data_IF_138277393884
#
_entry.id   IF_138277393884
#
_cell.length_a   1.000
_cell.length_b   1.000
_cell.length_c   1.000
_cell.angle_alpha   90.00
_cell.angle_beta   90.00
_cell.angle_gamma   90.00
#
_symmetry.space_group_name_H-M   'P 1'
#
loop_
_entity.id
_entity.type
_entity.pdbx_description
1 polymer ?
#
# COMPACT_ATOMS: atom_id res chain seq x y z
N UNK A 1 -21.12 9.53 26.43
CA UNK A 1 -20.03 9.98 25.47
C UNK A 1 -19.07 9.35 25.23
N UNK A 2 -19.10 8.36 23.77
CA UNK A 2 -18.13 7.71 23.87
C UNK A 2 -16.65 7.51 23.37
N UNK A 3 -15.54 7.13 23.72
CA UNK A 3 -14.17 7.21 23.58
C UNK A 3 -14.36 7.64 21.55
N UNK A 4 -15.05 7.23 21.27
CA UNK A 4 -14.99 8.08 19.28
C UNK A 4 -15.03 9.23 19.39
N UNK A 5 -15.32 10.66 20.33
CA UNK A 5 -15.15 11.86 20.24
C UNK A 5 -13.22 11.95 20.55
N UNK A 6 -12.89 11.08 21.69
CA UNK A 6 -11.84 11.44 21.81
C UNK A 6 -10.98 11.07 20.96
N UNK A 7 -11.15 9.74 20.43
CA UNK A 7 -10.09 9.51 18.78
C UNK A 7 -10.39 10.51 18.11
N UNK A 8 -11.24 11.18 17.98
CA UNK A 8 -11.53 11.98 16.56
C UNK A 8 -10.65 13.33 17.12
N UNK A 9 -10.71 13.74 18.29
CA UNK A 9 -10.07 14.66 18.94
C UNK A 9 -8.72 15.18 18.72
N UNK A 10 -8.02 13.76 18.47
CA UNK A 10 -6.47 13.58 19.21
C UNK A 10 -6.27 12.64 17.64
N UNK A 11 -6.73 12.69 16.04
CA UNK A 11 -6.76 12.46 15.17
C UNK A 11 -5.02 12.42 14.59
N UNK A 12 -4.46 13.86 14.53
CA UNK A 12 -3.37 14.32 14.75
C UNK A 12 -2.29 13.70 15.60
N UNK A 13 -2.64 13.04 16.59
CA UNK A 13 -1.73 12.49 17.79
C UNK A 13 -2.40 11.31 17.91
N UNK A 14 -2.97 10.10 17.10
CA UNK A 14 -3.41 9.18 17.34
C UNK A 14 -2.78 7.71 17.99
N UNK A 15 -1.15 8.05 18.04
CA UNK A 15 -0.76 7.21 18.21
C UNK A 15 -0.46 7.18 19.60
N UNK A 16 -0.16 8.46 20.20
CA UNK A 16 0.46 8.72 21.45
C UNK A 16 -0.96 8.76 22.22
N UNK A 17 -1.98 8.84 21.59
CA UNK A 17 -3.34 8.84 22.68
C UNK A 17 -3.68 7.43 22.65
N UNK A 18 -3.79 6.71 21.46
CA UNK A 18 -3.86 5.38 21.48
C UNK A 18 -2.66 4.46 22.68
N UNK A 19 -1.57 4.97 22.48
CA UNK A 19 -0.73 4.26 23.89
C UNK A 19 -0.99 4.52 25.13
N UNK A 20 -1.76 5.76 25.49
CA UNK A 20 -2.08 6.37 26.72
C UNK A 20 -3.21 5.78 27.50
N UNK A 21 -4.44 5.55 26.52
CA UNK A 21 -5.62 5.14 26.45
C UNK A 21 -5.26 3.64 27.10
N UNK A 22 -4.21 2.64 26.21
CA UNK A 22 -3.99 1.33 26.43
C UNK A 22 -3.58 1.19 27.80
N UNK A 23 -2.22 2.00 28.15
CA UNK A 23 -1.69 1.97 29.37
C UNK A 23 -2.43 2.10 30.40
N UNK A 24 -3.54 3.40 30.26
CA UNK A 24 -4.54 3.46 31.64
C UNK A 24 -5.48 2.36 31.64
N UNK A 25 -6.04 1.43 30.36
CA UNK A 25 -6.23 0.25 30.38
C UNK A 25 -6.02 -1.29 30.83
N UNK A 26 -4.81 -1.19 30.90
CA UNK A 26 -3.84 -2.28 31.43
C UNK A 26 -3.55 -2.98 30.06
N UNK A 27 -3.45 -2.32 28.79
CA UNK A 27 -3.40 -2.96 27.94
C UNK A 27 -4.39 -3.40 26.50
N UNK A 28 -5.52 -3.35 27.12
CA UNK A 28 -6.35 -3.88 26.20
C UNK A 28 -8.22 -3.31 26.48
N UNK A 29 -9.07 -2.66 25.46
CA UNK A 29 -9.70 -1.49 25.80
C UNK A 29 -10.57 -2.15 24.71
N UNK A 30 -12.10 -2.00 25.11
CA UNK A 30 -13.06 -2.43 24.16
C UNK A 30 -14.30 -1.03 24.13
N UNK A 31 -14.47 -0.71 22.18
CA UNK A 31 -14.82 0.41 22.12
C UNK A 31 -16.76 -0.04 21.98
N UNK A 32 -17.19 0.29 23.45
CA UNK A 32 -18.42 -0.64 23.34
C UNK A 32 -19.52 0.23 22.13
N UNK A 33 -19.74 1.14 21.53
CA UNK A 33 -19.94 2.18 21.02
C UNK A 33 -19.81 1.41 19.16
N UNK A 34 -18.43 0.93 18.93
CA UNK A 34 -18.30 0.04 17.82
C UNK A 34 -18.31 -1.44 17.89
N UNK A 35 -18.55 -2.14 18.76
CA UNK A 35 -18.13 -3.56 19.24
C UNK A 35 -16.43 -3.58 18.99
N UNK A 36 -15.49 -3.01 18.81
CA UNK A 36 -14.31 -3.25 18.38
C UNK A 36 -13.22 -3.32 20.17
N UNK A 37 -12.50 -4.15 19.93
CA UNK A 37 -11.23 -4.74 21.01
C UNK A 37 -10.13 -4.22 20.31
N UNK A 38 -9.01 -3.42 21.03
CA UNK A 38 -8.00 -2.76 21.17
C UNK A 38 -6.92 -3.30 22.50
N UNK A 39 -6.14 -3.87 21.53
CA UNK A 39 -5.51 -4.82 22.62
C UNK A 39 -3.85 -4.50 22.36
N UNK A 40 -3.10 -3.79 23.14
CA UNK A 40 -1.62 -4.15 22.85
C UNK A 40 -0.69 -5.09 24.06
N UNK A 41 -1.82 -6.43 24.68
CA UNK A 41 -1.39 -7.23 25.69
C UNK A 41 -0.94 -8.26 24.40
N UNK A 42 1.00 -8.78 24.87
CA UNK A 42 1.38 -9.82 23.90
C UNK A 42 0.89 -11.12 23.82
N UNK A 43 -0.12 -11.42 25.16
CA UNK A 43 -0.92 -12.64 25.35
C UNK A 43 -1.98 -12.81 24.42
N UNK A 44 -2.42 -11.51 24.09
CA UNK A 44 -4.08 -11.47 23.41
C UNK A 44 -3.28 -10.93 21.61
N UNK A 45 -2.09 -10.90 21.97
CA UNK A 45 -1.24 -10.88 20.42
C UNK A 45 -1.06 -11.92 19.94
N UNK A 46 -0.66 -12.66 20.51
CA UNK A 46 -0.11 -14.04 20.27
C UNK A 46 -1.41 -14.97 20.06
N UNK A 47 -2.27 -14.79 21.01
CA UNK A 47 -3.58 -15.60 21.00
C UNK A 47 -4.37 -14.74 19.71
N UNK A 48 -4.36 -14.15 19.00
CA UNK A 48 -5.19 -13.41 17.50
C UNK A 48 -4.27 -13.94 16.26
N UNK A 49 -2.83 -13.98 16.77
CA UNK A 49 -1.90 -13.91 15.70
C UNK A 49 -1.72 -15.23 14.75
N UNK A 50 -1.36 -16.10 15.95
CA UNK A 50 -0.92 -17.32 16.20
C UNK A 50 -1.82 -18.56 16.65
N UNK A 51 -2.43 -18.39 17.77
CA UNK A 51 -2.80 -19.07 18.33
C UNK A 51 -4.61 -19.96 17.65
N UNK A 52 -5.08 -18.71 17.62
CA UNK A 52 -6.73 -19.00 16.73
C UNK A 52 -6.71 -17.91 16.09
N UNK A 53 -5.53 -17.66 14.89
CA UNK A 53 -6.06 -16.85 13.63
C UNK A 53 -7.30 -17.14 12.97
N UNK A 54 -7.62 -18.22 12.72
CA UNK A 54 -8.61 -18.26 12.09
C UNK A 54 -10.01 -18.26 12.47
N UNK A 55 -9.78 -17.24 13.38
CA UNK A 55 -11.65 -17.01 13.97
C UNK A 55 -11.14 -15.53 14.17
N UNK A 56 -10.07 -14.59 13.66
CA UNK A 56 -9.68 -13.33 13.40
C UNK A 56 -9.60 -12.77 11.84
N UNK A 57 -10.68 -12.95 11.28
CA UNK A 57 -10.49 -12.15 9.78
C UNK A 57 -10.51 -11.48 10.18
N UNK A 58 -10.46 -10.18 8.36
CA UNK A 58 -10.53 -9.08 8.10
C UNK A 58 -11.69 -8.48 8.11
N UNK A 59 -12.71 -9.23 8.22
CA UNK A 59 -14.31 -9.23 7.70
C UNK A 59 -14.61 -7.88 6.89
N UNK A 60 -15.82 -7.73 6.44
CA UNK A 60 -16.32 -7.58 5.24
C UNK A 60 -16.40 -5.92 5.21
N UNK A 61 -16.08 -5.06 6.86
CA UNK A 61 -16.03 -3.62 6.48
C UNK A 61 -13.98 -3.34 5.93
N UNK A 62 -13.56 -4.27 6.42
CA UNK A 62 -12.04 -3.83 5.45
C UNK A 62 -12.20 -4.50 4.07
N UNK A 63 -12.61 -5.29 4.13
CA UNK A 63 -13.05 -5.75 2.55
C UNK A 63 -13.75 -4.94 1.63
N UNK A 64 -14.77 -4.08 2.06
CA UNK A 64 -15.26 -2.83 1.57
C UNK A 64 -14.31 -1.24 1.55
N UNK A 65 -13.43 -1.52 2.66
CA UNK A 65 -12.47 -0.02 2.53
C UNK A 65 -11.37 -0.48 1.32
N UNK A 66 -10.86 -2.15 1.43
CA UNK A 66 -9.82 -2.15 0.17
C UNK A 66 -9.75 -2.87 -0.89
N UNK A 67 -11.15 -2.80 -1.26
CA UNK A 67 -12.16 -3.41 -1.94
C UNK A 67 -11.43 -3.01 -3.76
N UNK A 68 -10.15 -2.05 -3.54
CA UNK A 68 -9.18 -2.24 -4.97
C UNK A 68 -8.65 -3.09 -5.31
N UNK A 69 -7.88 -3.62 -4.07
CA UNK A 69 -6.99 -4.60 -3.89
C UNK A 69 -7.63 -6.28 -4.39
N UNK A 70 -9.12 -5.85 -4.63
CA UNK A 70 -9.73 -7.48 -5.00
C UNK A 70 -9.76 -8.44 -3.91
N UNK A 71 -9.35 -9.73 -4.04
CA UNK A 71 -9.39 -11.00 -3.15
C UNK A 71 -8.17 -11.29 -2.75
N UNK A 72 -7.29 -10.48 -3.27
CA UNK A 72 -5.91 -11.01 -3.04
C UNK A 72 -5.26 -11.32 -1.25
N UNK A 73 -4.00 -11.25 -1.24
CA UNK A 73 -3.59 -11.56 0.31
C UNK A 73 -3.86 -10.53 1.36
N UNK A 74 -4.24 -8.99 0.85
CA UNK A 74 -4.57 -7.67 1.16
C UNK A 74 -6.37 -7.78 1.91
N UNK A 75 -7.00 -8.69 1.03
CA UNK A 75 -8.33 -8.35 1.19
C UNK A 75 -9.40 -9.85 1.29
N UNK A 76 -8.97 -11.17 1.26
CA UNK A 76 -8.98 -12.22 1.45
C UNK A 76 -9.12 -12.69 2.88
N UNK A 77 -10.29 -12.93 2.81
CA UNK A 77 -10.38 -13.92 4.49
C UNK A 77 -10.91 -15.64 3.91
N UNK A 78 -10.80 -15.66 2.84
CA UNK A 78 -10.55 -17.39 2.16
C UNK A 78 -9.54 -17.75 2.74
N UNK A 79 -9.59 -18.38 4.03
CA UNK A 79 -8.32 -18.92 4.78
C UNK A 79 -7.00 -19.51 3.79
N UNK A 80 -7.92 -21.11 3.08
CA UNK A 80 -7.17 -21.35 1.99
C UNK A 80 -6.02 -20.83 0.63
N UNK A 81 -7.04 -19.61 -0.18
CA UNK A 81 -6.39 -18.90 -0.67
C UNK A 81 -5.39 -17.96 -0.41
N UNK A 82 -5.23 -17.17 1.48
CA UNK A 82 -4.46 -16.43 1.93
C UNK A 82 -3.20 -17.08 2.27
N UNK A 83 -3.40 -18.52 2.58
CA UNK A 83 -2.33 -19.45 2.83
C UNK A 83 -1.44 -19.56 1.76
N UNK A 84 -2.01 -19.99 0.42
CA UNK A 84 -1.32 -20.09 -0.51
C UNK A 84 -0.92 -18.95 -0.80
N UNK A 85 -1.50 -17.92 -1.13
CA UNK A 85 -0.47 -16.74 -1.48
C UNK A 85 0.19 -16.17 -0.75
N UNK A 86 0.19 -16.34 0.71
CA UNK A 86 1.09 -16.13 1.60
C UNK A 86 2.39 -17.16 1.38
N UNK A 87 2.12 -18.44 1.29
CA UNK A 87 2.97 -18.81 1.45
C UNK A 87 3.83 -18.91 0.23
N UNK A 88 3.29 -18.87 -1.02
CA UNK A 88 4.38 -18.25 -2.28
C UNK A 88 4.79 -17.28 -1.72
N UNK A 89 4.11 -15.95 -1.79
CA UNK A 89 5.04 -14.91 -1.64
C UNK A 89 6.48 -14.75 -0.40
N UNK A 90 5.75 -15.39 0.61
CA UNK A 90 6.70 -15.88 1.82
C UNK A 90 8.23 -16.51 1.07
N UNK A 91 7.96 -17.58 0.40
CA UNK A 91 8.84 -18.44 -0.02
C UNK A 91 9.92 -17.65 -1.27
N UNK A 92 9.11 -16.54 -1.40
CA UNK A 92 9.74 -15.84 -2.95
C UNK A 92 10.83 -14.81 -2.18
N UNK A 93 10.31 -14.11 -1.44
CA UNK A 93 10.94 -12.83 -0.24
C UNK A 93 12.03 -13.66 0.25
N UNK A 94 11.85 -15.18 0.58
CA UNK A 94 13.31 -15.73 1.54
C UNK A 94 14.40 -16.25 0.62
N UNK A 95 14.15 -16.05 -0.51
CA UNK A 95 15.17 -16.80 -1.71
C UNK A 95 16.07 -16.06 -1.46
N UNK A 96 17.52 -16.55 -1.42
CA UNK A 96 18.33 -15.70 -1.47
C UNK A 96 18.83 -14.80 -2.96
N UNK A 97 18.45 -15.52 -3.73
CA UNK A 97 18.38 -15.00 -5.05
C UNK A 97 17.33 -13.72 -5.17
N UNK A 98 16.37 -13.87 -4.94
CA UNK A 98 15.54 -12.48 -4.51
C UNK A 98 16.27 -11.38 -3.49
N UNK A 99 17.00 -11.68 -2.42
CA UNK A 99 17.25 -10.83 -1.67
C UNK A 99 18.95 -10.32 -2.43
N UNK A 100 19.44 -10.63 -3.20
CA UNK A 100 20.93 -10.35 -3.82
C UNK A 100 20.17 -9.54 -5.11
N UNK A 101 18.84 -10.18 -5.44
CA UNK A 101 18.42 -8.76 -6.56
C UNK A 101 18.09 -7.65 -6.09
N UNK A 102 17.19 -7.69 -5.09
CA UNK A 102 16.86 -6.46 -4.35
C UNK A 102 18.19 -5.80 -3.89
N UNK A 103 18.46 -5.87 -3.60
CA UNK A 103 20.04 -5.48 -3.07
C UNK A 103 20.70 -4.59 -4.14
N UNK A 104 20.75 -5.36 -5.47
CA UNK A 104 21.62 -5.00 -6.32
C UNK A 104 20.56 -3.71 -7.04
N UNK A 105 19.28 -3.73 -7.16
CA UNK A 105 18.63 -2.44 -7.26
C UNK A 105 18.84 -1.48 -6.27
N UNK A 106 18.51 -1.81 -5.31
CA UNK A 106 18.74 -0.26 -4.13
C UNK A 106 19.89 -0.24 -4.38
N UNK A 107 21.04 -0.68 -4.31
CA UNK A 107 22.25 -0.19 -4.71
C UNK A 107 22.67 0.59 -6.15
N UNK A 108 21.80 0.07 -7.09
CA UNK A 108 21.77 0.64 -8.55
C UNK A 108 21.33 2.26 -8.25
N UNK A 109 19.98 2.30 -7.27
CA UNK A 109 18.72 3.45 -7.13
C UNK A 109 20.00 4.58 -6.72
N UNK A 110 20.25 3.79 -5.50
CA UNK A 110 21.06 4.77 -4.53
C UNK A 110 22.31 5.53 -5.30
N UNK A 111 23.00 4.29 -5.69
CA UNK A 111 23.96 5.29 -6.30
C UNK A 111 23.72 6.37 -7.84
N UNK A 112 22.96 5.84 -8.63
CA UNK A 112 22.54 7.15 -9.71
C UNK A 112 21.67 7.95 -9.47
N UNK A 113 20.66 7.38 -8.06
CA UNK A 113 19.64 8.55 -8.28
C UNK A 113 19.60 9.40 -7.11
N UNK A 114 19.71 8.15 -5.86
CA UNK A 114 19.24 9.52 -4.72
C UNK A 114 20.58 10.22 -4.00
N UNK A 115 21.94 9.33 -4.27
CA UNK A 115 22.91 10.25 -3.53
C UNK A 115 23.17 10.99 -4.61
N UNK A 116 23.10 11.36 -6.10
CA UNK A 116 23.52 12.41 -7.03
C UNK A 116 22.39 13.93 -6.76
N UNK A 117 21.42 13.24 -6.53
CA UNK A 117 20.27 13.86 -5.92
C UNK A 117 20.54 15.10 -4.52
N UNK A 118 21.08 14.18 -3.45
CA UNK A 118 21.23 15.03 -2.50
C UNK A 118 22.36 15.72 -2.70
N UNK A 119 23.46 15.41 -2.95
CA UNK A 119 24.86 16.48 -3.24
C UNK A 119 24.37 16.94 -3.97
N UNK A 120 23.86 17.33 -5.23
CA UNK A 120 23.61 18.56 -6.01
C UNK A 120 22.74 19.43 -5.62
N UNK A 121 22.09 19.16 -4.45
CA UNK A 121 20.64 19.91 -3.75
C UNK A 121 21.45 20.66 -2.38
N UNK A 122 22.32 19.79 -2.00
CA UNK A 122 23.35 19.88 -0.87
C UNK A 122 24.42 21.31 -1.30
N UNK A 123 24.91 21.42 -1.97
CA UNK A 123 25.96 22.35 -3.18
C UNK A 123 24.69 23.63 -3.61
N UNK A 124 23.67 23.45 -4.76
CA UNK A 124 22.80 24.76 -4.11
C UNK A 124 22.25 25.09 -2.87
N UNK A 125 22.37 24.53 -2.05
CA UNK A 125 21.55 24.59 -0.36
C UNK A 125 20.09 25.01 -0.56
N UNK A 126 19.59 23.93 -1.65
CA UNK A 126 18.08 23.93 -1.32
C UNK A 126 17.53 22.80 -0.29
N UNK A 127 16.55 23.64 0.60
CA UNK A 127 15.84 22.51 1.20
C UNK A 127 14.43 21.62 0.20
N UNK A 128 14.74 20.15 0.89
CA UNK A 128 14.19 19.24 0.30
C UNK A 128 13.18 18.62 1.06
N UNK A 129 12.11 18.27 0.73
CA UNK A 129 11.26 17.20 1.46
C UNK A 129 11.31 15.45 0.96
N UNK A 130 12.31 14.75 2.16
CA UNK A 130 12.59 13.66 1.95
C UNK A 130 11.67 12.70 2.24
N UNK A 131 10.53 13.16 2.46
CA UNK A 131 9.87 12.07 2.18
C UNK A 131 9.33 12.06 0.76
N UNK A 132 8.84 13.60 0.44
CA UNK A 132 8.40 12.75 -1.08
C UNK A 132 9.36 12.10 -1.98
N UNK A 133 10.55 12.55 -1.58
CA UNK A 133 11.89 11.73 -2.66
C UNK A 133 11.87 10.06 -2.27
N UNK A 134 12.03 10.06 -0.72
CA UNK A 134 12.04 8.53 -0.34
C UNK A 134 10.85 7.90 -1.02
N UNK A 135 9.26 8.54 -0.99
CA UNK A 135 8.38 7.56 -1.50
C UNK A 135 8.80 7.02 -3.09
N UNK A 136 9.10 8.01 -3.82
CA UNK A 136 9.39 7.47 -5.27
C UNK A 136 10.47 6.53 -5.40
N UNK A 137 11.06 7.11 -4.75
CA UNK A 137 12.36 6.05 -4.51
C UNK A 137 12.03 4.29 -4.28
N UNK A 138 11.24 4.34 -3.16
CA UNK A 138 10.41 2.90 -3.20
C UNK A 138 9.59 2.51 -4.05
N UNK A 139 8.79 3.83 -4.66
CA UNK A 139 8.09 3.63 -5.46
C UNK A 139 8.32 2.89 -6.83
N UNK A 140 9.60 3.26 -7.47
CA UNK A 140 10.44 2.58 -8.35
C UNK A 140 11.13 1.56 -8.19
N UNK A 141 11.43 1.04 -6.58
CA UNK A 141 12.01 -0.21 -6.99
C UNK A 141 10.62 -1.50 -6.44
N UNK A 142 9.50 -0.92 -5.98
CA UNK A 142 8.52 -1.83 -5.75
C UNK A 142 7.98 -1.78 -7.09
N UNK A 143 7.92 -1.23 -8.15
CA UNK A 143 7.73 -1.66 -9.79
C UNK A 143 8.92 -1.85 -9.92
N UNK A 144 9.85 -1.71 -10.02
CA UNK A 144 11.23 -2.48 -10.63
C UNK A 144 11.05 -4.45 -10.14
N UNK A 145 10.61 -4.35 -8.40
CA UNK A 145 10.61 -5.61 -7.94
C UNK A 145 8.82 -6.60 -8.67
N UNK A 146 7.57 -5.71 -8.53
CA UNK A 146 6.15 -6.35 -8.86
C UNK A 146 6.06 -5.91 -10.16
N UNK A 147 6.89 -5.12 -11.32
CA UNK A 147 6.24 -5.24 -12.70
C UNK A 147 7.11 -5.30 -13.53
N UNK A 148 8.36 -5.61 -12.95
CA UNK A 148 9.93 -5.54 -13.99
C UNK A 148 10.34 -4.59 -14.78
N UNK A 149 9.70 -3.37 -14.35
CA UNK A 149 10.09 -2.38 -15.01
C UNK A 149 10.71 -1.29 -14.08
N UNK A 150 11.78 -0.20 -14.13
CA UNK A 150 12.01 0.89 -13.18
C UNK A 150 10.83 2.16 -13.99
N UNK A 151 10.10 2.82 -13.61
CA UNK A 151 9.24 3.90 -14.08
C UNK A 151 10.07 5.33 -14.03
N UNK A 152 11.13 5.42 -13.16
CA UNK A 152 12.04 6.45 -13.55
C UNK A 152 11.71 7.81 -12.77
N UNK A 153 10.83 7.47 -11.88
CA UNK A 153 9.80 8.42 -10.75
C UNK A 153 11.15 9.28 -10.18
N UNK A 154 12.44 8.83 -9.48
CA UNK A 154 13.45 9.29 -8.96
C UNK A 154 14.09 10.36 -9.95
N UNK A 155 14.17 11.96 -10.03
CA UNK A 155 15.10 12.88 -10.82
C UNK A 155 16.41 12.81 -9.79
N UNK A 156 17.69 12.63 -10.68
CA UNK A 156 18.95 12.55 -9.98
C UNK A 156 19.29 13.54 -10.14
N UNK A 157 18.24 14.83 -10.27
CA UNK A 157 18.56 16.33 -10.40
C UNK A 157 17.52 17.04 -10.15
N UNK A 158 17.15 18.08 -9.15
CA UNK A 158 16.12 18.96 -8.85
C UNK A 158 15.36 19.15 -10.54
N UNK A 159 16.34 20.10 -11.57
CA UNK A 159 15.86 20.60 -12.92
C UNK A 159 14.76 19.23 -13.79
N UNK A 160 15.41 17.78 -13.17
CA UNK A 160 14.54 17.13 -14.25
C UNK A 160 13.41 16.47 -12.95
N UNK A 161 12.61 17.20 -12.21
CA UNK A 161 11.84 16.26 -11.29
C UNK A 161 10.73 16.60 -12.15
N UNK A 162 10.68 15.49 -12.54
CA UNK A 162 8.97 15.45 -13.04
C UNK A 162 7.42 14.86 -11.75
N UNK A 163 6.57 15.09 -12.02
CA UNK A 163 5.26 15.04 -10.88
C UNK A 163 4.62 14.40 -12.28
N UNK A 164 5.02 12.18 -12.11
CA UNK A 164 4.25 11.93 -12.61
C UNK A 164 2.45 11.49 -12.40
N UNK A 165 1.49 12.04 -12.78
CA UNK A 165 -0.15 11.74 -12.55
C UNK A 165 -0.07 10.42 -11.34
N UNK A 166 0.44 9.67 -11.59
CA UNK A 166 0.42 8.20 -11.30
C UNK A 166 0.95 8.20 -10.15
N UNK A 167 2.18 8.86 -9.51
CA UNK A 167 2.68 8.55 -8.18
C UNK A 167 1.71 9.66 -7.49
N UNK A 168 1.32 10.40 -8.04
CA UNK A 168 0.21 11.41 -6.84
C UNK A 168 -0.99 10.55 -6.79
N UNK A 169 -1.60 9.84 -7.87
CA UNK A 169 -2.60 8.92 -8.18
C UNK A 169 -2.49 8.02 -6.25
N UNK A 170 -0.81 7.51 -6.17
CA UNK A 170 -1.37 6.24 -5.52
C UNK A 170 -1.57 7.18 -4.44
N UNK A 171 -0.74 8.27 -4.03
CA UNK A 171 -0.66 9.27 -2.86
C UNK A 171 -2.24 9.52 -2.17
N UNK A 172 -3.04 10.11 -3.25
CA UNK A 172 -4.33 10.32 -3.26
C UNK A 172 -5.38 9.05 -2.90
N UNK A 173 -5.32 7.72 -3.27
CA UNK A 173 -5.40 6.42 -3.06
C UNK A 173 -5.59 6.14 -1.55
N UNK A 174 -4.32 6.26 -1.27
CA UNK A 174 -3.81 5.87 0.24
C UNK A 174 -4.62 6.82 0.74
N UNK A 175 -4.61 7.81 1.03
CA UNK A 175 -5.23 9.45 1.73
C UNK A 175 -7.13 8.86 1.49
N UNK A 176 -7.57 8.32 0.50
CA UNK A 176 -8.99 8.28 0.88
C UNK A 176 -9.35 7.41 1.47
N UNK A 177 -8.46 6.10 1.11
CA UNK A 177 -8.35 4.55 1.75
C UNK A 177 -8.52 4.57 3.70
N UNK A 178 -7.52 5.79 3.92
CA UNK A 178 -7.65 6.43 5.39
C UNK A 178 -8.36 6.65 5.78
N UNK A 179 -9.19 7.93 4.89
CA UNK A 179 -9.99 8.52 4.93
C UNK A 179 -11.26 7.72 5.42
N UNK A 180 -11.51 6.62 4.54
CA UNK A 180 -12.73 5.69 4.87
C UNK A 180 -12.64 4.87 5.92
N UNK A 181 -11.91 4.49 6.83
CA UNK A 181 -11.87 4.04 8.18
C UNK A 181 -12.44 5.02 9.06
N UNK A 182 -12.25 6.31 9.26
CA UNK A 182 -12.70 7.15 9.82
C UNK A 182 -14.37 7.83 9.62
N UNK A 183 -14.49 7.52 8.38
CA UNK A 183 -16.00 7.87 7.76
C UNK A 183 -16.88 7.23 8.05
N UNK A 184 -18.14 7.67 8.27
CA UNK A 184 -19.10 6.40 8.72
C UNK A 184 -19.60 5.86 7.32
N UNK A 185 -19.90 4.42 7.28
CA UNK A 185 -20.19 3.77 5.83
C UNK A 185 -20.91 4.23 4.79
N UNK A 186 -22.33 4.77 5.40
CA UNK A 186 -23.01 5.06 4.32
C UNK A 186 -23.03 6.72 3.74
N UNK A 187 -21.79 7.55 4.76
CA UNK A 187 -21.53 8.83 3.76
C UNK A 187 -20.45 8.43 3.10
N UNK A 188 -19.28 7.74 3.37
CA UNK A 188 -18.49 7.38 2.29
C UNK A 188 -19.68 7.00 0.64
N UNK A 189 -20.10 5.58 1.04
CA UNK A 189 -21.24 5.07 0.53
C UNK A 189 -21.67 6.28 -0.88
N UNK A 190 -22.51 7.23 0.10
CA UNK A 190 -23.10 8.12 -0.60
C UNK A 190 -21.79 8.89 -1.65
N UNK A 191 -20.73 9.42 -0.99
CA UNK A 191 -20.01 10.04 -1.69
C UNK A 191 -19.56 9.24 -2.93
N UNK A 192 -19.49 7.89 -3.24
CA UNK A 192 -19.18 7.30 -4.00
C UNK A 192 -20.49 7.29 -5.30
N UNK A 193 -21.59 7.05 -4.27
CA UNK A 193 -22.42 7.10 -5.53
C UNK A 193 -22.75 8.13 -6.08
N UNK A 194 -22.83 9.48 -5.55
CA UNK A 194 -23.06 11.16 -6.00
C UNK A 194 -21.54 11.40 -6.61
N UNK A 195 -20.53 10.61 -6.80
CA UNK A 195 -19.20 10.74 -7.73
C UNK A 195 -18.51 12.48 -6.82
N UNK A 196 -18.60 12.78 -5.22
CA UNK A 196 -18.18 13.50 -5.11
C UNK A 196 -17.17 13.32 -3.86
N UNK A 197 -16.79 14.42 -3.75
CA UNK A 197 -15.71 14.50 -2.54
C UNK A 197 -14.38 13.81 -3.01
N UNK A 198 -13.92 13.08 -1.56
CA UNK A 198 -12.99 11.96 -1.63
C UNK A 198 -12.73 10.76 -2.54
N UNK A 199 -14.33 10.62 -2.64
CA UNK A 199 -14.45 9.46 -3.89
C UNK A 199 -14.39 9.51 -5.11
N UNK A 200 -14.68 10.84 -4.96
CA UNK A 200 -14.56 11.15 -7.00
C UNK A 200 -13.00 10.95 -7.04
N UNK A 201 -12.15 11.79 -6.32
CA UNK A 201 -11.04 11.82 -6.31
C UNK A 201 -10.27 10.20 -6.56
N UNK A 202 -10.64 9.67 -5.29
CA UNK A 202 -10.00 8.06 -5.63
C UNK A 202 -10.24 7.22 -7.06
N UNK A 203 -11.37 7.53 -7.20
CA UNK A 203 -11.86 7.04 -8.81
C UNK A 203 -11.34 7.93 -10.04
N UNK A 204 -10.97 9.17 -10.12
CA UNK A 204 -10.26 9.86 -11.08
C UNK A 204 -8.55 9.10 -10.47
N UNK A 205 -7.90 9.30 -9.62
CA UNK A 205 -6.54 8.20 -9.25
C UNK A 205 -6.70 7.20 -9.92
N UNK A 206 -7.18 5.94 -9.47
CA UNK A 206 -7.69 4.71 -9.92
C UNK A 206 -7.98 4.36 -11.06
N UNK A 207 -8.26 4.97 -12.00
CA UNK A 207 -8.34 5.41 -13.38
C UNK A 207 -6.89 5.10 -13.98
N UNK A 208 -6.10 6.76 -13.23
CA UNK A 208 -4.69 7.23 -13.83
C UNK A 208 -3.48 5.84 -13.65
N UNK A 209 -3.76 5.55 -12.05
CA UNK A 209 -2.89 4.23 -12.23
C UNK A 209 -3.41 2.88 -12.65
N UNK A 210 -4.57 2.61 -12.99
CA UNK A 210 -5.17 1.09 -13.89
C UNK A 210 -4.34 1.78 -15.53
N UNK A 211 -4.35 3.17 -15.56
CA UNK A 211 -4.12 3.41 -16.77
C UNK A 211 -2.20 3.27 -16.84
N UNK A 212 -1.29 3.61 -16.24
CA UNK A 212 -0.49 3.39 -15.81
C UNK A 212 0.29 2.07 -16.07
N UNK A 213 -0.82 1.39 -15.41
CA UNK A 213 -0.46 -0.40 -15.13
C UNK A 213 -0.71 -1.12 -16.62
N UNK A 214 -2.20 -0.65 -17.56
CA UNK A 214 -1.92 -1.82 -18.53
C UNK A 214 -0.92 -0.82 -19.77
N UNK A 215 -0.77 0.33 -19.55
CA UNK A 215 0.33 0.63 -20.57
C UNK A 215 1.51 -0.18 -20.34
N UNK A 216 2.13 -0.21 -19.38
CA UNK A 216 3.79 -0.63 -18.75
C UNK A 216 3.05 -2.25 -19.06
N UNK A 217 2.37 -2.67 -18.80
CA UNK A 217 1.99 -4.51 -19.21
C UNK A 217 2.24 -4.62 -21.01
N UNK A 218 1.75 -3.48 -21.65
CA UNK A 218 1.73 -3.74 -23.28
C UNK A 218 3.33 -3.46 -23.38
N UNK A 219 3.98 -2.54 -22.46
CA UNK A 219 5.51 -2.27 -23.19
C UNK A 219 6.35 -3.37 -22.76
N UNK A 220 6.47 -4.18 -21.85
CA UNK A 220 6.79 -5.12 -20.85
C UNK A 220 6.26 -6.63 -22.25
N UNK A 221 5.60 -6.76 -22.47
CA UNK A 221 5.19 -7.38 -23.60
C UNK A 221 6.23 -7.52 -24.90
N UNK A 222 6.49 -6.11 -25.46
CA UNK A 222 7.29 -6.25 -26.25
C UNK A 222 9.24 -6.44 -25.87
N UNK A 223 9.46 -6.10 -24.73
CA UNK A 223 10.52 -6.36 -24.55
C UNK A 223 10.72 -7.75 -23.56
N UNK A 224 11.40 -8.48 -24.61
CA UNK A 224 11.38 -9.82 -24.17
C UNK A 224 12.67 -10.09 -22.89
N UNK A 225 13.82 -9.61 -22.69
CA UNK A 225 14.22 -9.71 -22.62
C UNK A 225 14.81 -8.75 -20.78
N UNK A 226 15.52 -9.26 -19.81
CA UNK A 226 15.81 -8.80 -18.84
C UNK A 226 14.98 -8.82 -17.69
N UNK A 227 13.66 -9.81 -17.87
CA UNK A 227 12.82 -10.22 -17.01
C UNK A 227 13.37 -11.08 -15.56
N UNK A 228 13.18 -10.96 -14.50
CA UNK A 228 14.07 -11.90 -13.83
C UNK A 228 13.11 -13.00 -13.54
N UNK A 229 13.74 -14.31 -13.30
CA UNK A 229 12.98 -16.06 -13.39
C UNK A 229 11.73 -16.03 -12.54
N UNK A 230 11.61 -15.17 -11.44
CA UNK A 230 11.03 -14.70 -10.26
C UNK A 230 9.50 -14.34 -10.72
N UNK A 231 10.21 -13.62 -11.59
CA UNK A 231 8.50 -13.04 -11.77
C UNK A 231 7.49 -14.03 -12.93
N UNK A 232 7.94 -14.80 -13.60
CA UNK A 232 7.13 -15.66 -13.97
C UNK A 232 6.88 -17.02 -12.89
N UNK A 233 7.03 -17.02 -11.90
CA UNK A 233 6.77 -17.63 -10.47
C UNK A 233 5.09 -16.85 -10.20
N UNK A 234 5.90 -15.40 -10.19
CA UNK A 234 4.62 -15.15 -9.84
C UNK A 234 3.28 -14.47 -10.54
N UNK A 235 3.90 -14.36 -11.76
CA UNK A 235 2.72 -14.78 -12.99
C UNK A 235 2.03 -16.42 -13.00
N UNK A 236 2.78 -17.12 -12.91
CA UNK A 236 2.40 -19.03 -12.91
C UNK A 236 1.55 -18.63 -11.53
N UNK A 237 1.53 -18.04 -10.37
CA UNK A 237 1.09 -18.32 -9.43
C UNK A 237 -0.17 -16.99 -9.00
N UNK A 238 -0.53 -16.50 -10.02
CA UNK A 238 -1.22 -15.12 -9.83
C UNK A 238 -1.46 -14.63 -9.06
N UNK A 239 -0.58 -13.90 -8.18
CA UNK A 239 -0.07 -13.52 -7.64
C UNK A 239 0.25 -11.41 -7.81
N UNK A 240 0.63 -11.29 -9.33
CA UNK A 240 0.38 -10.68 -9.90
C UNK A 240 -0.55 -10.46 -11.46
N UNK A 241 -2.61 -10.64 -10.16
CA UNK A 241 -3.24 -10.58 -10.55
C UNK A 241 -4.01 -9.24 -10.41
N UNK A 242 -3.60 -8.24 -11.11
CA UNK A 242 -4.35 -6.47 -11.14
C UNK A 242 -5.19 -7.39 -12.16
N UNK A 243 -6.76 -7.68 -11.65
CA UNK A 243 -7.87 -8.12 -11.59
C UNK A 243 -8.07 -7.53 -13.30
N UNK A 244 -7.81 -8.41 -14.23
CA UNK A 244 -9.01 -7.67 -15.75
C UNK A 244 -9.60 -7.70 -14.96
N UNK A 245 -10.51 -6.64 -15.05
CA UNK A 245 -11.76 -5.84 -14.75
C UNK A 245 -12.41 -5.84 -15.95
N UNK A 246 -13.24 -6.63 -16.74
CA UNK A 246 -13.46 -6.58 -17.94
C UNK A 246 -14.28 -5.19 -17.96
N UNK A 247 -14.00 -4.33 -19.13
CA UNK A 247 -14.29 -3.28 -19.60
C UNK A 247 -16.20 -3.14 -19.46
N UNK A 248 -16.58 -2.74 -18.93
CA UNK A 248 -17.95 -2.95 -18.44
C UNK A 248 -18.68 -1.91 -19.14
N UNK A 249 -18.28 -2.10 -20.55
CA UNK A 249 -18.61 -0.99 -22.07
C UNK A 249 -18.03 -1.48 -23.62
N UNK A 250 -19.15 -2.53 -23.43
CA UNK A 250 -19.24 -3.22 -24.70
C UNK A 250 -20.55 -3.18 -24.61
#
# INVERSE_FOLDING_TARGET
MGMLLGVLQNLSNIHDYTILVLKHHGGTLMFTNMNCILTADPMNVHHITSKNFINYGKGSTLHEIFDYFGEGIINSDNLHAWKLERSILHSLLQRETFTIFLRQIIQKKLENDLIPFLDHTSEVGNEVDLQFYLRRFTFDIVCYCFLGFDPQTHPNKISKLSHPAYVRATVVMEEVLFHRHITPRWLWKLQEWLQIGQEKKFKEAREIFDKFFVKRKTDAKAVKNEVPHWWELLKGYGLVAIKETPCSLC
#
